data_IF_549049297069
#
_entry.id   IF_549049297069
#
_cell.length_a   1.000
_cell.length_b   1.000
_cell.length_c   1.000
_cell.angle_alpha   90.00
_cell.angle_beta   90.00
_cell.angle_gamma   90.00
#
_symmetry.space_group_name_H-M   'P 1'
#
loop_
_entity.id
_entity.type
_entity.pdbx_description
1 polymer ?
#
# COMPACT_ATOMS: atom_id res chain seq x y z
N UNK A 1 -6.20 -6.16 18.95
CA UNK A 1 -8.07 -6.17 18.75
C UNK A 1 -7.91 -5.85 16.95
N UNK A 2 -9.07 -6.68 15.66
CA UNK A 2 -8.80 -6.71 14.46
C UNK A 2 -9.35 -5.58 13.95
N UNK A 3 -9.68 -5.18 13.05
CA UNK A 3 -9.92 -4.09 12.03
C UNK A 3 -10.41 -5.20 10.50
N UNK A 4 -11.54 -5.37 10.36
CA UNK A 4 -11.76 -5.90 8.64
C UNK A 4 -12.93 -4.92 7.90
N UNK A 5 -13.40 -5.57 6.78
CA UNK A 5 -14.34 -4.61 5.88
C UNK A 5 -13.87 -3.78 4.91
N UNK A 6 -13.85 -2.69 4.89
CA UNK A 6 -13.06 -1.83 3.69
C UNK A 6 -13.96 -2.11 2.08
N UNK A 7 -14.75 -2.98 2.42
CA UNK A 7 -15.29 -3.79 0.90
C UNK A 7 -15.86 -2.05 -0.32
N UNK A 8 -15.02 -1.98 -0.70
CA UNK A 8 -15.05 -0.65 -1.32
C UNK A 8 -14.14 -0.78 -2.43
N UNK A 9 -13.73 0.09 -3.44
CA UNK A 9 -12.69 0.49 -4.44
C UNK A 9 -12.59 2.07 -4.52
N UNK A 10 -11.86 2.52 -4.21
CA UNK A 10 -11.21 4.02 -4.89
C UNK A 10 -9.71 4.15 -5.66
N UNK A 11 -9.92 5.28 -6.80
CA UNK A 11 -9.06 5.42 -6.97
C UNK A 11 -8.86 6.85 -7.07
N UNK A 12 -7.37 7.43 -6.80
CA UNK A 12 -7.39 8.59 -6.55
C UNK A 12 -6.05 9.48 -6.86
N UNK A 13 -6.09 10.97 -7.07
CA UNK A 13 -5.14 11.61 -8.13
C UNK A 13 -5.30 13.17 -6.87
N UNK A 14 -4.51 14.00 -7.42
CA UNK A 14 -4.20 15.05 -7.17
C UNK A 14 -4.29 16.35 -8.12
N UNK A 15 -4.73 17.33 -8.29
CA UNK A 15 -4.55 18.59 -9.70
C UNK A 15 -3.55 19.50 -8.84
N UNK A 16 -2.73 20.18 -9.79
CA UNK A 16 -1.34 20.85 -9.77
C UNK A 16 -1.52 22.00 -10.52
N UNK A 17 -2.80 22.08 -11.35
CA UNK A 17 -3.20 22.86 -12.48
C UNK A 17 -2.82 24.48 -11.93
N UNK A 18 -3.47 25.32 -10.69
CA UNK A 18 -3.64 26.55 -10.34
C UNK A 18 -2.23 25.95 -9.75
N UNK A 19 -1.77 25.64 -8.85
CA UNK A 19 -0.21 25.62 -8.49
C UNK A 19 0.94 26.02 -9.29
N UNK A 20 0.66 25.24 -10.54
CA UNK A 20 1.80 25.52 -11.72
C UNK A 20 1.63 27.07 -12.35
N UNK A 21 -0.18 27.45 -12.54
CA UNK A 21 -0.08 28.76 -13.14
C UNK A 21 0.40 29.70 -11.88
N UNK A 22 0.05 29.76 -10.35
CA UNK A 22 0.92 30.63 -9.43
C UNK A 22 2.07 30.99 -9.47
N UNK A 23 2.68 29.63 -10.40
CA UNK A 23 4.19 29.40 -10.05
C UNK A 23 4.72 29.79 -11.41
N UNK A 24 4.23 30.05 -12.15
CA UNK A 24 4.48 30.29 -13.84
C UNK A 24 5.01 29.15 -14.38
N UNK A 25 4.78 28.35 -14.06
CA UNK A 25 4.79 27.16 -14.44
C UNK A 25 4.46 26.08 -15.82
N UNK A 26 5.06 26.27 -16.90
CA UNK A 26 4.23 25.80 -18.05
C UNK A 26 4.50 24.26 -18.17
N UNK A 27 3.27 23.78 -18.06
CA UNK A 27 3.18 22.01 -18.78
C UNK A 27 2.96 21.55 -20.03
N UNK A 28 4.15 21.30 -21.04
CA UNK A 28 3.56 21.05 -22.57
C UNK A 28 3.77 18.87 -22.56
N UNK A 29 2.40 18.89 -22.63
CA UNK A 29 2.46 17.27 -22.86
C UNK A 29 1.95 17.15 -24.73
N UNK A 30 2.63 15.71 -24.82
CA UNK A 30 2.31 15.46 -26.65
C UNK A 30 1.71 13.85 -26.37
N UNK A 31 0.42 13.69 -26.84
CA UNK A 31 0.44 12.25 -26.67
C UNK A 31 -0.29 11.82 -28.11
N UNK A 32 -0.70 10.09 -27.82
CA UNK A 32 -1.52 9.84 -29.17
C UNK A 32 -2.38 9.13 -28.65
N UNK A 33 -3.65 8.87 -29.14
CA UNK A 33 -4.91 8.89 -28.76
C UNK A 33 -5.85 9.68 -27.38
N UNK A 34 -7.12 9.72 -27.91
CA UNK A 34 -7.86 10.90 -27.41
C UNK A 34 -7.68 11.40 -25.78
N UNK A 35 -7.76 9.98 -25.20
CA UNK A 35 -8.16 10.21 -24.12
C UNK A 35 -6.40 9.39 -22.92
N UNK A 36 -4.98 9.92 -23.81
CA UNK A 36 -3.83 9.26 -23.22
C UNK A 36 -3.35 10.11 -22.10
N UNK A 37 -4.29 11.65 -21.78
CA UNK A 37 -3.74 11.95 -20.80
C UNK A 37 -4.62 11.39 -19.85
N UNK A 38 -5.82 10.76 -19.68
CA UNK A 38 -6.33 10.50 -18.48
C UNK A 38 -5.95 10.53 -17.19
N UNK A 39 -6.45 11.01 -16.38
CA UNK A 39 -6.30 11.17 -15.06
C UNK A 39 -4.86 11.94 -14.49
N UNK A 40 -4.72 12.64 -15.76
CA UNK A 40 -3.23 13.14 -15.53
C UNK A 40 -3.20 15.11 -14.82
N UNK A 41 -2.32 14.85 -13.40
CA UNK A 41 -2.61 15.96 -12.71
C UNK A 41 -2.73 17.59 -12.91
N UNK A 42 -2.15 17.55 -14.19
CA UNK A 42 -1.52 18.73 -15.09
C UNK A 42 -2.88 19.37 -15.45
N UNK A 43 -3.29 18.39 -15.90
CA UNK A 43 -4.78 19.45 -16.65
C UNK A 43 -6.11 19.58 -15.73
N UNK A 44 -6.85 20.26 -16.50
CA UNK A 44 -8.37 20.02 -15.90
C UNK A 44 -8.81 18.42 -16.01
N UNK A 45 -9.94 17.97 -15.06
CA UNK A 45 -10.59 16.79 -15.01
C UNK A 45 -11.79 17.02 -16.11
N UNK A 46 -11.41 16.33 -17.15
CA UNK A 46 -12.59 15.79 -18.21
C UNK A 46 -14.04 15.07 -17.68
N UNK A 47 -15.38 15.78 -17.70
CA UNK A 47 -15.77 15.10 -17.04
C UNK A 47 -16.69 13.88 -17.56
N UNK A 48 -16.22 13.45 -18.94
CA UNK A 48 -16.47 12.01 -20.19
C UNK A 48 -15.56 10.64 -19.41
N UNK A 49 -14.16 11.61 -19.43
CA UNK A 49 -13.13 11.10 -18.68
C UNK A 49 -13.55 10.21 -17.34
N UNK A 50 -13.94 10.89 -16.38
CA UNK A 50 -13.77 10.99 -14.97
C UNK A 50 -15.71 9.56 -15.10
N UNK A 51 -16.38 10.38 -15.55
CA UNK A 51 -17.52 9.52 -15.90
C UNK A 51 -17.18 7.35 -16.58
N UNK A 52 -16.41 7.88 -17.45
CA UNK A 52 -15.41 6.52 -17.75
C UNK A 52 -15.04 5.65 -16.43
N UNK A 53 -13.76 6.66 -15.79
CA UNK A 53 -13.31 5.49 -14.46
C UNK A 53 -14.48 5.53 -13.55
N UNK A 54 -15.81 6.16 -13.44
CA UNK A 54 -16.45 5.87 -12.42
C UNK A 54 -17.32 4.67 -12.58
N UNK A 55 -17.50 4.53 -13.52
CA UNK A 55 -18.68 3.25 -14.59
C UNK A 55 -16.80 2.12 -14.47
N UNK A 56 -15.89 2.40 -14.44
CA UNK A 56 -14.90 1.32 -14.56
C UNK A 56 -14.60 0.60 -12.87
N UNK A 57 -14.76 1.97 -12.24
CA UNK A 57 -14.84 1.84 -10.28
C UNK A 57 -15.64 0.92 -9.89
N UNK A 58 -16.92 1.21 -10.42
CA UNK A 58 -18.36 0.46 -10.33
C UNK A 58 -18.20 -0.68 -10.67
N UNK A 59 -17.74 -1.20 -11.87
CA UNK A 59 -17.21 -2.73 -12.22
C UNK A 59 -16.33 -3.50 -11.31
N UNK A 60 -15.40 -2.73 -10.98
CA UNK A 60 -14.76 -3.81 -10.12
C UNK A 60 -15.00 -3.71 -8.49
N UNK A 61 -15.78 -2.65 -8.19
CA UNK A 61 -16.47 -3.14 -7.10
C UNK A 61 -17.96 -3.90 -6.97
N UNK A 62 -18.73 -4.05 -7.97
CA UNK A 62 -19.49 -5.47 -8.08
C UNK A 62 -18.82 -6.73 -8.27
N UNK A 63 -17.94 -6.50 -9.04
CA UNK A 63 -17.15 -8.00 -8.57
C UNK A 63 -16.50 -8.28 -7.81
N UNK A 64 -16.02 -7.09 -6.70
CA UNK A 64 -15.53 -7.60 -5.23
C UNK A 64 -16.78 -8.25 -4.27
N UNK A 65 -18.06 -6.96 -4.65
CA UNK A 65 -18.89 -7.37 -3.72
C UNK A 65 -19.46 -9.24 -4.25
N UNK A 66 -19.58 -9.42 -5.29
CA UNK A 66 -19.96 -10.91 -5.71
C UNK A 66 -19.04 -11.80 -5.01
N UNK A 67 -17.41 -11.25 -5.28
CA UNK A 67 -16.36 -12.73 -4.75
C UNK A 67 -17.02 -12.53 -3.04
N UNK A 68 -16.98 -11.54 -2.59
CA UNK A 68 -17.58 -11.69 -0.83
C UNK A 68 -18.56 -12.39 -0.63
N UNK A 69 -20.10 -11.92 -1.37
CA UNK A 69 -21.44 -12.89 -1.57
C UNK A 69 -21.12 -14.24 -1.50
N UNK A 70 -20.07 -14.52 -3.01
CA UNK A 70 -19.54 -15.95 -3.15
C UNK A 70 -19.33 -16.57 -1.91
N UNK A 71 -17.91 -15.85 -1.33
CA UNK A 71 -17.24 -16.34 -0.51
C UNK A 71 -17.99 -16.66 0.95
N UNK A 72 -19.02 -15.99 1.27
CA UNK A 72 -19.76 -16.05 2.79
C UNK A 72 -21.04 -16.95 2.46
N UNK A 73 -21.30 -16.55 1.11
CA UNK A 73 -22.81 -17.41 1.50
C UNK A 73 -23.94 -16.66 2.59
N UNK A 74 -24.59 -17.89 2.69
CA UNK A 74 -26.06 -17.52 3.52
C UNK A 74 -25.52 -16.63 5.12
N UNK A 75 -24.13 -17.14 5.35
CA UNK A 75 -23.31 -16.47 6.89
C UNK A 75 -23.44 -14.86 6.70
N UNK A 76 -23.37 -14.26 5.15
CA UNK A 76 -23.01 -12.66 5.01
C UNK A 76 -24.81 -11.83 5.11
N UNK A 77 -24.74 -11.17 6.41
CA UNK A 77 -25.88 -10.58 6.27
C UNK A 77 -26.10 -9.09 5.40
N UNK A 78 -25.52 -9.42 4.37
CA UNK A 78 -25.87 -8.51 2.77
C UNK A 78 -26.82 -7.69 2.81
N UNK A 79 -27.86 -7.93 3.15
CA UNK A 79 -28.85 -6.71 3.12
C UNK A 79 -28.61 -5.80 4.29
N UNK A 80 -27.32 -6.03 4.88
CA UNK A 80 -26.74 -4.81 6.11
C UNK A 80 -26.71 -3.46 5.12
N UNK A 81 -27.17 -2.33 5.76
CA UNK A 81 -26.79 -1.27 5.15
C UNK A 81 -25.02 -0.88 5.32
N UNK A 82 -24.61 -0.32 4.53
CA UNK A 82 -23.32 -0.35 4.48
C UNK A 82 -21.95 -1.56 4.31
N UNK A 83 -22.64 -2.40 4.39
CA UNK A 83 -21.51 -3.51 4.02
C UNK A 83 -20.34 -3.73 3.27
N UNK A 84 -21.02 -3.42 1.97
CA UNK A 84 -20.12 -2.90 0.73
C UNK A 84 -20.64 -0.81 0.61
N UNK A 85 -19.74 -0.10 1.66
CA UNK A 85 -20.04 1.54 1.18
C UNK A 85 -18.40 1.54 1.25
N UNK A 86 -17.62 0.60 1.53
CA UNK A 86 -16.23 1.08 2.11
C UNK A 86 -16.06 1.09 3.51
N UNK A 87 -17.15 0.99 4.46
CA UNK A 87 -16.92 1.38 5.93
C UNK A 87 -15.91 0.06 6.38
N UNK A 88 -15.57 0.17 7.78
CA UNK A 88 -15.12 -0.26 8.36
C UNK A 88 -15.44 -1.23 9.74
N UNK A 89 -15.47 -1.89 10.56
CA UNK A 89 -16.31 -2.83 11.56
C UNK A 89 -14.46 -3.69 11.90
N UNK A 90 -15.29 -3.54 13.72
CA UNK A 90 -14.36 -4.35 14.73
C UNK A 90 -14.38 -6.00 14.30
N UNK A 91 -13.44 -6.61 14.48
CA UNK A 91 -13.81 -8.21 14.57
C UNK A 91 -15.17 -8.34 15.07
N UNK A 92 -15.26 -8.36 16.42
CA UNK A 92 -16.34 -8.03 17.26
C UNK A 92 -17.75 -8.07 16.38
N UNK A 93 -17.77 -6.83 15.38
CA UNK A 93 -18.92 -6.80 14.83
C UNK A 93 -19.06 -7.58 13.70
N UNK A 94 -18.14 -7.68 12.95
CA UNK A 94 -18.15 -8.83 11.89
C UNK A 94 -18.44 -10.20 12.17
N UNK A 95 -18.52 -10.66 12.65
CA UNK A 95 -19.04 -11.86 13.30
C UNK A 95 -20.38 -11.83 13.14
N UNK A 96 -20.92 -11.09 13.58
CA UNK A 96 -22.38 -10.49 13.59
C UNK A 96 -22.49 -10.31 12.03
N UNK A 97 -22.14 -9.81 11.57
CA UNK A 97 -22.48 -9.14 10.23
C UNK A 97 -21.82 -10.87 9.38
N UNK A 98 -21.43 -11.53 9.72
CA UNK A 98 -21.06 -12.57 9.05
C UNK A 98 -19.98 -12.74 7.94
N UNK A 99 -19.25 -11.29 7.96
CA UNK A 99 -17.68 -11.05 7.58
C UNK A 99 -16.55 -11.98 7.62
N UNK A 100 -16.82 -12.18 9.02
CA UNK A 100 -15.72 -13.28 9.61
C UNK A 100 -16.25 -14.25 10.35
N UNK A 101 -15.36 -15.95 10.63
CA UNK A 101 -16.27 -16.75 10.88
C UNK A 101 -16.28 -16.90 12.79
N UNK A 102 -15.43 -15.89 13.27
CA UNK A 102 -15.03 -15.86 14.91
C UNK A 102 -13.87 -15.11 15.12
N UNK A 103 -13.24 -15.02 15.89
CA UNK A 103 -11.81 -13.87 16.71
C UNK A 103 -11.10 -15.38 17.36
N UNK A 104 -10.00 -15.51 17.02
CA UNK A 104 -9.12 -16.04 17.43
C UNK A 104 -7.56 -15.66 17.11
N UNK A 105 -6.58 -16.24 17.49
CA UNK A 105 -5.17 -15.75 17.12
C UNK A 105 -4.66 -17.05 16.18
N UNK A 106 -3.04 -16.56 15.83
CA UNK A 106 -2.61 -17.46 14.74
C UNK A 106 -2.88 -18.99 15.29
N UNK A 107 -2.34 -19.01 16.80
CA UNK A 107 -1.89 -20.12 17.37
C UNK A 107 -3.38 -21.37 17.84
N UNK A 108 -4.23 -20.29 18.19
CA UNK A 108 -5.99 -20.68 18.17
C UNK A 108 -6.16 -21.35 16.47
N UNK A 109 -5.43 -20.71 15.50
CA UNK A 109 -6.39 -21.04 14.11
C UNK A 109 -6.06 -22.20 13.50
N UNK A 110 -4.76 -22.14 13.95
CA UNK A 110 -3.54 -22.91 13.48
C UNK A 110 -4.02 -24.75 13.66
N UNK A 111 -4.10 -24.49 15.17
CA UNK A 111 -4.34 -25.62 15.96
C UNK A 111 -5.96 -26.49 16.06
N UNK A 112 -6.76 -25.54 15.49
CA UNK A 112 -8.26 -25.62 16.07
C UNK A 112 -9.13 -25.80 14.16
N UNK A 113 -8.22 -25.38 13.23
CA UNK A 113 -8.71 -24.80 11.95
C UNK A 113 -8.49 -25.98 10.97
N UNK A 114 -6.76 -25.44 11.32
CA UNK A 114 -5.62 -26.03 10.00
C UNK A 114 -5.38 -27.22 10.63
N UNK A 115 -5.66 -27.64 11.88
CA UNK A 115 -5.02 -28.45 12.25
C UNK A 115 -3.42 -28.83 12.31
N UNK A 116 -2.96 -27.72 12.09
CA UNK A 116 -1.38 -28.37 11.97
C UNK A 116 -0.38 -27.83 13.64
N UNK A 117 0.13 -29.09 13.84
CA UNK A 117 0.88 -28.50 14.91
C UNK A 117 2.22 -28.06 15.36
N UNK A 118 2.32 -27.67 14.13
CA UNK A 118 4.01 -26.71 14.36
C UNK A 118 3.36 -25.21 13.03
N UNK A 119 3.23 -24.23 13.65
CA UNK A 119 3.79 -22.96 12.88
C UNK A 119 4.50 -22.07 12.90
N UNK A 120 5.58 -22.37 12.03
CA UNK A 120 6.66 -21.80 12.01
C UNK A 120 6.28 -19.94 11.57
N UNK A 121 6.87 -19.24 12.82
CA UNK A 121 7.13 -17.86 12.27
C UNK A 121 8.06 -17.53 11.35
N UNK A 122 7.62 -17.58 9.88
CA UNK A 122 8.43 -16.74 8.89
C UNK A 122 9.59 -15.24 9.16
N UNK A 123 8.67 -14.65 9.93
CA UNK A 123 9.08 -13.55 10.49
C UNK A 123 10.43 -13.50 10.85
N UNK A 124 11.82 -13.37 9.88
CA UNK A 124 12.98 -12.84 10.33
C UNK A 124 13.09 -11.94 11.45
N UNK A 125 12.76 -11.69 12.52
CA UNK A 125 13.29 -10.83 12.97
C UNK A 125 14.58 -11.00 13.03
N UNK A 126 15.27 -10.23 12.46
CA UNK A 126 16.54 -9.93 12.88
C UNK A 126 17.28 -9.57 14.10
N UNK A 127 17.89 -10.84 14.24
CA UNK A 127 18.86 -10.96 15.72
C UNK A 127 19.11 -9.59 16.25
N UNK A 128 19.17 -9.76 17.43
CA UNK A 128 19.88 -8.14 18.59
C UNK A 128 21.32 -8.17 17.70
N UNK A 129 21.60 -9.56 17.37
CA UNK A 129 23.32 -9.92 17.34
C UNK A 129 23.20 -9.63 15.78
N UNK A 130 22.28 -9.88 15.12
CA UNK A 130 22.27 -9.38 13.18
C UNK A 130 22.20 -7.80 13.15
N UNK A 131 21.23 -7.57 14.37
CA UNK A 131 21.67 -6.01 14.45
C UNK A 131 22.60 -5.22 14.63
N UNK A 132 23.40 -5.43 15.64
CA UNK A 132 24.64 -5.21 16.14
C UNK A 132 25.94 -5.36 15.02
N UNK A 133 25.81 -6.05 14.44
CA UNK A 133 26.47 -6.80 13.30
C UNK A 133 25.95 -5.72 12.44
N UNK A 134 25.42 -5.34 11.86
CA UNK A 134 24.76 -4.79 10.79
C UNK A 134 25.19 -3.25 10.87
N UNK A 135 25.36 -3.27 12.39
CA UNK A 135 25.83 -1.76 13.15
C UNK A 135 27.28 -1.51 12.90
N UNK A 136 28.09 -2.18 13.25
CA UNK A 136 29.49 -2.69 13.41
C UNK A 136 29.89 -2.41 11.75
N UNK A 137 29.41 -3.51 10.63
CA UNK A 137 29.29 -3.51 9.63
C UNK A 137 29.62 -1.75 8.85
N UNK A 138 28.45 -1.08 8.97
CA UNK A 138 28.23 0.19 8.68
C UNK A 138 29.20 1.45 8.92
N UNK A 139 29.80 0.88 10.67
CA UNK A 139 31.04 2.19 11.36
C UNK A 139 32.03 1.85 10.37
N UNK A 140 32.20 0.39 10.27
CA UNK A 140 33.69 -0.19 9.87
C UNK A 140 33.82 0.49 7.67
N UNK A 141 32.78 0.58 7.40
CA UNK A 141 32.20 0.43 5.76
C UNK A 141 32.92 2.31 5.90
N UNK A 142 32.05 3.22 6.80
CA UNK A 142 32.38 4.49 7.05
C UNK A 142 33.75 4.65 6.90
N UNK A 143 34.33 4.30 8.03
CA UNK A 143 35.65 4.27 8.11
C UNK A 143 36.52 3.97 7.34
N UNK A 144 36.80 2.86 6.52
CA UNK A 144 36.86 2.61 4.93
C UNK A 144 37.40 3.44 3.82
N UNK A 145 35.90 3.73 3.91
CA UNK A 145 35.58 5.31 2.52
C UNK A 145 36.33 6.52 3.11
N UNK A 146 36.22 6.42 4.37
CA UNK A 146 36.71 7.91 5.10
C UNK A 146 38.53 7.78 5.26
N UNK A 147 38.93 6.74 4.98
CA UNK A 147 40.30 6.32 5.40
C UNK A 147 41.17 6.88 3.52
N UNK A 148 40.38 5.94 2.39
CA UNK A 148 40.43 6.02 1.29
C UNK A 148 40.63 7.47 0.88
N UNK A 149 39.31 8.07 1.13
CA UNK A 149 39.44 9.33 0.64
C UNK A 149 39.99 10.56 1.15
N UNK A 150 40.42 10.33 2.61
CA UNK A 150 41.55 11.23 2.97
C UNK A 150 42.96 10.80 2.19
N UNK A 151 42.66 9.79 1.97
CA UNK A 151 44.46 9.20 1.31
C UNK A 151 44.42 10.19 -0.09
N UNK A 152 43.84 9.45 -0.71
CA UNK A 152 43.63 10.23 -2.16
C UNK A 152 43.51 11.95 -2.03
N UNK A 153 42.65 12.65 -1.25
CA UNK A 153 43.07 13.99 -1.03
C UNK A 153 44.42 13.96 -0.92
N UNK A 154 44.89 13.95 0.02
CA UNK A 154 46.19 14.17 0.64
C UNK A 154 47.19 13.69 -0.20
N UNK A 155 47.03 13.07 -0.96
CA UNK A 155 47.94 12.57 -2.71
C UNK A 155 47.49 13.78 -3.57
N UNK A 156 46.50 14.67 -3.81
CA UNK A 156 46.79 15.43 -4.94
C UNK A 156 46.70 16.94 -4.41
N UNK A 157 47.03 17.10 -2.97
CA UNK A 157 47.76 18.16 -2.15
C UNK A 157 48.85 18.41 -2.07
N UNK A 158 49.97 17.34 -1.90
CA UNK A 158 51.16 16.96 -0.98
C UNK A 158 52.22 17.47 -2.00
N UNK A 159 52.42 17.71 -3.63
CA UNK A 159 52.90 18.01 -4.19
C UNK A 159 53.18 19.32 -4.09
N UNK A 160 53.21 20.41 -3.69
CA UNK A 160 53.59 21.74 -4.00
C UNK A 160 54.50 22.64 -2.48
N UNK A 161 55.92 22.65 -3.06
CA UNK A 161 56.31 22.86 -2.12
C UNK A 161 57.09 24.09 -3.24
#
# INVERSE_FOLDING_TARGET
ASIVGSIGVRMDGFGVVDAMKMLGIEYRELTAGDHKALLSPFVPVNPEEKAHMEGLLNDVHQQFIKAVKDGRGERLQAETPGIFSGLVWTGQQAVGLGLIDGLGDVESVARDVVKVEKVVDVTTEASVLDRLLARLGVAVSAGVSSGISKTLIQSRYGVLH
#
